data_IF_410841453224
#
_entry.id   IF_410841453224
#
_cell.length_a   1.000
_cell.length_b   1.000
_cell.length_c   1.000
_cell.angle_alpha   90.00
_cell.angle_beta   90.00
_cell.angle_gamma   90.00
#
_symmetry.space_group_name_H-M   'P 1'
#
loop_
_entity.id
_entity.type
_entity.pdbx_description
1 polymer ?
#
# COMPACT_ATOMS: atom_id res chain seq x y z
N UNK A 1 -12.23 3.39 -12.88
CA UNK A 1 -10.93 2.39 -12.65
C UNK A 1 -11.09 1.97 -11.87
N UNK A 2 -10.76 0.15 -11.27
CA UNK A 2 -11.09 0.23 -9.80
C UNK A 2 -9.75 -0.66 -9.38
N UNK A 3 -9.22 -0.70 -8.01
CA UNK A 3 -8.20 -0.97 -7.43
C UNK A 3 -8.56 -2.53 -7.74
N UNK A 4 -7.32 -3.59 -8.34
CA UNK A 4 -7.11 -5.00 -7.87
C UNK A 4 -5.81 -5.08 -7.16
N UNK A 5 -6.60 -6.30 -6.06
CA UNK A 5 -5.33 -6.54 -5.11
C UNK A 5 -4.77 -7.54 -5.67
N UNK A 6 -3.37 -7.76 -5.64
CA UNK A 6 -2.91 -9.33 -5.85
C UNK A 6 -2.77 -10.02 -4.75
N UNK A 7 -2.95 -11.17 -4.89
CA UNK A 7 -2.90 -12.38 -3.25
C UNK A 7 -1.59 -12.12 -2.50
N UNK A 8 -0.58 -11.59 -3.38
CA UNK A 8 0.23 -11.29 -3.14
C UNK A 8 0.51 -9.80 -1.74
N UNK A 9 -0.08 -9.16 -2.40
CA UNK A 9 -0.18 -7.90 -1.79
C UNK A 9 -0.96 -8.03 -0.71
N UNK A 10 -2.07 -8.87 -0.62
CA UNK A 10 -2.90 -9.16 0.70
C UNK A 10 -2.31 -9.90 1.95
N UNK A 11 -1.59 -11.03 1.08
CA UNK A 11 -0.36 -11.70 2.36
C UNK A 11 0.63 -10.69 2.80
N UNK A 12 1.50 -9.45 2.04
CA UNK A 12 2.06 -8.61 2.52
C UNK A 12 1.61 -7.67 3.66
N UNK A 13 0.63 -6.87 3.20
CA UNK A 13 -0.33 -6.66 4.45
C UNK A 13 -0.81 -7.37 5.68
N UNK A 14 -1.14 -8.32 5.53
CA UNK A 14 -1.81 -9.32 6.78
C UNK A 14 -0.09 -9.51 7.68
N UNK A 15 0.99 -9.56 6.89
CA UNK A 15 2.25 -10.11 7.45
C UNK A 15 2.65 -8.71 8.20
N UNK A 16 2.33 -7.35 7.77
CA UNK A 16 2.89 -5.96 8.10
C UNK A 16 1.98 -5.49 9.27
N UNK A 17 0.51 -5.59 9.03
CA UNK A 17 -0.32 -5.66 10.43
C UNK A 17 -0.03 -6.43 11.48
N UNK A 18 0.85 -7.89 11.04
CA UNK A 18 0.64 -9.07 12.77
C UNK A 18 2.17 -8.41 12.43
N UNK A 19 3.13 -7.60 12.32
CA UNK A 19 3.97 -7.13 12.29
C UNK A 19 3.85 -6.05 13.68
N UNK A 20 3.37 -4.89 13.01
CA UNK A 20 2.73 -3.70 13.91
C UNK A 20 1.92 -4.11 15.44
N UNK A 21 1.38 -5.33 15.16
CA UNK A 21 0.58 -5.67 16.69
C UNK A 21 1.40 -6.78 17.49
N UNK A 22 2.21 -7.51 16.76
CA UNK A 22 3.35 -8.23 17.69
C UNK A 22 4.51 -7.95 18.32
N UNK A 23 5.04 -6.96 17.38
CA UNK A 23 6.74 -6.72 17.75
C UNK A 23 6.20 -5.40 18.26
N UNK A 24 5.72 -4.30 17.66
CA UNK A 24 5.67 -3.15 17.84
C UNK A 24 4.36 -2.65 18.86
N UNK A 25 3.58 -3.47 19.15
CA UNK A 25 2.44 -3.69 20.36
C UNK A 25 1.34 -2.76 20.59
N UNK A 26 1.14 -2.23 19.01
CA UNK A 26 0.13 -1.38 19.03
C UNK A 26 -1.09 -1.27 18.82
N UNK A 27 -1.93 -0.34 19.66
CA UNK A 27 -3.10 -1.09 20.21
C UNK A 27 -4.42 -0.87 18.66
N UNK A 28 -5.30 -2.54 19.05
CA UNK A 28 -5.78 -2.01 17.59
C UNK A 28 -6.53 -1.21 17.00
N UNK A 29 -7.08 -0.08 17.97
CA UNK A 29 -7.57 0.92 16.71
C UNK A 29 -6.53 1.41 16.22
N UNK A 30 -5.32 1.41 15.92
CA UNK A 30 -4.61 1.70 15.53
C UNK A 30 -3.71 0.96 14.15
N UNK A 31 -3.99 -0.19 14.50
CA UNK A 31 -4.19 -0.74 13.56
C UNK A 31 -4.75 -0.55 12.22
N UNK A 32 -6.62 -0.51 12.53
CA UNK A 32 -7.15 -0.42 11.91
C UNK A 32 -7.26 0.73 11.46
N UNK A 33 -6.80 2.00 11.98
CA UNK A 33 -6.66 2.81 11.05
C UNK A 33 -5.63 3.35 10.14
N UNK A 34 -4.71 2.32 10.04
CA UNK A 34 -3.67 1.78 9.14
C UNK A 34 -4.12 1.60 8.46
N UNK A 35 -4.60 0.10 8.26
CA UNK A 35 -5.13 -0.43 7.18
C UNK A 35 -6.25 0.43 6.85
N UNK A 36 -6.86 0.78 7.14
CA UNK A 36 -8.32 2.12 6.92
C UNK A 36 -6.98 3.12 5.97
N UNK A 37 -6.15 3.58 6.18
CA UNK A 37 -5.55 4.72 5.61
C UNK A 37 -4.86 4.17 4.07
N UNK A 38 -4.46 3.07 4.24
CA UNK A 38 -3.59 2.08 3.62
C UNK A 38 -4.89 1.65 2.30
N UNK A 39 -6.24 1.67 2.27
CA UNK A 39 -6.85 1.35 1.23
C UNK A 39 -7.70 2.80 0.78
N UNK A 40 -7.62 3.53 1.80
CA UNK A 40 -8.50 4.74 0.96
C UNK A 40 -7.33 5.55 -0.16
N UNK A 41 -5.87 5.23 0.65
CA UNK A 41 -5.03 5.85 -0.60
C UNK A 41 -4.77 4.99 -1.79
N UNK A 42 -4.83 3.79 -1.62
CA UNK A 42 -4.78 2.67 -2.93
C UNK A 42 -6.43 3.11 -3.38
N UNK A 43 -7.36 3.48 -2.81
CA UNK A 43 -8.77 3.85 -3.93
C UNK A 43 -8.39 5.16 -4.36
N UNK A 44 -8.02 5.82 -3.60
CA UNK A 44 -7.20 7.40 -3.85
C UNK A 44 -6.95 8.04 -5.58
N UNK A 45 -6.22 6.74 -5.64
CA UNK A 45 -4.94 6.10 -6.76
C UNK A 45 -5.88 6.46 -8.09
N UNK A 46 -7.27 5.79 -7.98
CA UNK A 46 -8.37 5.42 -8.73
C UNK A 46 -8.32 6.97 -9.23
N UNK A 47 -8.84 8.00 -8.53
CA UNK A 47 -9.24 9.08 -8.80
C UNK A 47 -7.89 10.02 -9.29
N UNK A 48 -6.89 9.35 -8.62
CA UNK A 48 -5.55 10.69 -9.05
C UNK A 48 -4.54 10.24 -8.86
N UNK A 49 -4.50 9.25 -9.94
CA UNK A 49 -3.02 8.35 -10.49
C UNK A 49 -1.65 9.52 -10.43
N UNK A 50 -1.94 10.61 -10.55
CA UNK A 50 -0.62 11.70 -11.01
C UNK A 50 -0.38 11.35 -9.66
N UNK A 51 -1.08 10.93 -8.38
CA UNK A 51 0.12 10.92 -6.82
C UNK A 51 1.33 10.24 -6.46
N UNK A 52 1.05 9.30 -7.27
CA UNK A 52 2.13 7.88 -7.38
C UNK A 52 3.40 8.72 -7.85
N UNK A 53 4.42 8.18 -7.59
CA UNK A 53 5.53 8.75 -8.77
C UNK A 53 5.83 6.90 -9.19
N UNK A 54 6.18 7.34 -10.14
CA UNK A 54 6.78 6.01 -11.47
C UNK A 54 7.97 5.51 -10.24
N UNK A 55 7.34 4.31 -10.67
CA UNK A 55 8.71 3.47 -9.66
C UNK A 55 9.80 2.86 -10.54
N UNK A 56 11.25 3.65 -10.69
CA UNK A 56 12.13 3.89 -11.70
C UNK A 56 12.93 2.49 -11.73
N UNK A 57 12.76 1.80 -11.12
CA UNK A 57 13.38 0.47 -10.89
C UNK A 57 12.59 -0.59 -11.45
N UNK A 58 11.40 -0.76 -11.73
CA UNK A 58 10.30 -1.23 -12.42
C UNK A 58 9.82 -0.83 -13.64
N UNK A 59 10.61 0.60 -14.38
CA UNK A 59 9.95 1.38 -15.39
C UNK A 59 9.98 0.05 -16.19
N UNK A 60 11.64 -0.71 -16.27
CA UNK A 60 11.82 -1.96 -17.57
C UNK A 60 10.30 -2.77 -17.97
N UNK A 61 9.75 -2.68 -16.94
CA UNK A 61 8.54 -3.70 -17.25
C UNK A 61 7.35 -3.12 -18.06
N UNK A 62 7.33 -1.93 -18.49
CA UNK A 62 6.34 -0.90 -19.10
C UNK A 62 5.23 -0.91 -18.39
N UNK A 63 5.16 -1.63 -17.47
CA UNK A 63 3.58 -1.62 -16.65
C UNK A 63 3.05 -0.66 -15.81
N UNK A 64 3.79 0.33 -16.00
CA UNK A 64 3.84 2.10 -15.52
C UNK A 64 3.43 1.74 -13.97
N UNK A 65 3.83 0.88 -13.16
CA UNK A 65 4.35 0.24 -11.98
C UNK A 65 4.31 2.23 -10.87
N UNK A 66 3.18 2.42 -10.08
CA UNK A 66 3.89 3.63 -8.91
C UNK A 66 3.82 2.91 -7.82
N UNK A 67 4.40 3.77 -6.98
CA UNK A 67 4.62 3.82 -5.74
C UNK A 67 4.15 4.90 -5.01
N UNK A 68 3.43 4.49 -4.09
CA UNK A 68 3.01 5.60 -2.89
C UNK A 68 3.84 5.66 -2.05
N UNK A 69 4.71 6.62 -1.31
CA UNK A 69 5.27 6.74 0.21
C UNK A 69 4.37 7.26 1.39
N UNK A 70 3.93 6.39 2.12
CA UNK A 70 3.59 7.12 3.71
C UNK A 70 4.24 7.20 5.17
N UNK A 71 5.06 8.31 5.21
CA UNK A 71 5.98 7.80 6.46
C UNK A 71 7.00 6.27 6.31
N UNK A 72 6.48 5.04 7.05
CA UNK A 72 7.70 4.09 6.90
C UNK A 72 7.23 3.11 6.04
N UNK A 73 5.87 3.41 5.47
CA UNK A 73 5.06 2.52 4.55
C UNK A 73 5.06 2.72 3.18
N UNK A 74 5.42 1.72 2.83
CA UNK A 74 5.64 2.02 1.12
C UNK A 74 4.53 0.77 0.44
N UNK A 75 3.52 1.85 -0.12
CA UNK A 75 2.64 1.27 -1.48
C UNK A 75 3.11 1.08 -2.62
N UNK A 76 3.42 -0.07 -3.39
CA UNK A 76 3.12 -0.47 -4.65
C UNK A 76 2.43 -0.57 -5.42
N UNK A 77 1.94 0.03 -6.75
CA UNK A 77 0.44 -0.06 -6.85
C UNK A 77 0.81 -0.46 -8.35
N UNK A 78 0.17 -1.20 -9.03
CA UNK A 78 0.46 -1.91 -10.42
C UNK A 78 -0.63 -1.18 -11.16
#
# INVERSE_FOLDING_TARGET
>A
MKVIYTNQSLVSLEESLRFLKEKQELPPGKIKKIKTLLFDKAESLVNFPETGQIEEYLEHLELNHRRIIDGANNLLVF
#
